data_IF_187296555955
#
_entry.id   IF_187296555955
#
_cell.length_a   1.000
_cell.length_b   1.000
_cell.length_c   1.000
_cell.angle_alpha   90.00
_cell.angle_beta   90.00
_cell.angle_gamma   90.00
#
_symmetry.space_group_name_H-M   'P 1'
#
loop_
_entity.id
_entity.type
_entity.pdbx_description
1 polymer ?
#
# COMPACT_ATOMS: atom_id res chain seq x y z
N UNK A 1 19.39 -15.40 -0.77
CA UNK A 1 18.54 -15.00 -1.75
C UNK A 1 18.77 -13.29 -2.36
N UNK A 2 18.55 -12.75 -0.82
CA UNK A 2 18.89 -11.13 -0.91
C UNK A 2 20.09 -10.90 -1.15
N UNK A 3 20.79 -11.45 -0.84
CA UNK A 3 22.50 -11.39 -0.91
C UNK A 3 23.46 -11.40 -2.13
N UNK A 4 22.40 -12.56 -2.99
CA UNK A 4 22.61 -12.79 -4.08
C UNK A 4 21.78 -11.63 -5.24
N UNK A 5 20.84 -11.12 -5.18
CA UNK A 5 20.45 -9.39 -5.74
C UNK A 5 21.38 -8.36 -5.74
N UNK A 6 21.68 -8.31 -4.27
CA UNK A 6 22.56 -6.87 -4.32
C UNK A 6 23.51 -7.23 -4.66
N UNK A 7 24.63 -8.36 -4.47
CA UNK A 7 25.86 -8.90 -5.94
C UNK A 7 25.43 -7.90 -6.78
N UNK A 8 24.31 -8.26 -7.27
CA UNK A 8 24.27 -8.14 -8.70
C UNK A 8 23.89 -6.48 -8.81
N UNK A 9 23.06 -5.99 -8.15
CA UNK A 9 21.77 -5.17 -8.13
C UNK A 9 22.58 -4.18 -6.83
N UNK A 10 23.59 -3.52 -6.63
CA UNK A 10 24.18 -3.25 -5.32
C UNK A 10 23.32 -1.86 -4.47
N UNK A 11 22.24 -1.37 -5.53
CA UNK A 11 21.55 -0.35 -5.02
C UNK A 11 19.94 -0.80 -5.41
N UNK A 12 19.78 -2.12 -5.69
CA UNK A 12 18.15 -2.73 -5.10
C UNK A 12 17.53 -2.18 -4.42
N UNK A 13 16.19 -1.67 -4.28
CA UNK A 13 15.61 -0.74 -3.72
C UNK A 13 14.94 -1.31 -2.40
N UNK A 14 14.32 -2.47 -3.05
CA UNK A 14 13.44 -3.73 -2.42
C UNK A 14 12.39 -4.56 -2.72
N UNK A 15 12.01 -5.00 -2.51
CA UNK A 15 10.25 -5.81 -2.29
C UNK A 15 9.32 -5.44 -2.53
N UNK A 16 8.22 -5.60 -3.34
CA UNK A 16 6.65 -5.50 -3.52
C UNK A 16 6.36 -6.89 -2.67
N UNK A 17 4.99 -6.90 -2.18
CA UNK A 17 4.67 -7.63 -2.10
C UNK A 17 2.84 -7.85 -1.70
N UNK A 18 2.66 -8.90 -2.63
CA UNK A 18 0.71 -9.23 -2.71
C UNK A 18 0.56 -10.53 -2.01
N UNK A 19 -0.14 -10.53 -0.49
CA UNK A 19 0.16 -11.60 -0.04
C UNK A 19 -1.70 -11.64 0.24
N UNK A 20 -1.71 -13.30 0.66
CA UNK A 20 -3.23 -13.61 0.93
C UNK A 20 -4.25 -13.06 0.49
N UNK A 21 -3.94 -12.70 -0.81
CA UNK A 21 -5.24 -11.97 -1.62
C UNK A 21 -5.75 -12.55 -2.88
N UNK A 22 -6.61 -12.69 -3.03
CA UNK A 22 -7.29 -12.86 -4.44
C UNK A 22 -6.48 -14.51 -4.72
N UNK A 23 -6.16 -15.47 -3.85
CA UNK A 23 -5.65 -16.63 -4.17
C UNK A 23 -3.79 -16.61 -4.37
N UNK A 24 -3.47 -15.56 -4.29
CA UNK A 24 -1.58 -15.41 -3.76
C UNK A 24 -1.78 -16.11 -2.69
N UNK A 25 -0.45 -16.92 -2.41
CA UNK A 25 0.19 -17.18 -0.89
C UNK A 25 0.57 -16.89 -0.13
N UNK A 26 0.15 -16.62 1.19
CA UNK A 26 0.64 -15.69 2.22
C UNK A 26 1.02 -16.29 3.62
N UNK A 27 1.29 -15.60 4.88
CA UNK A 27 1.62 -16.09 6.05
C UNK A 27 0.19 -16.93 6.23
N UNK A 28 -1.10 -15.87 6.11
CA UNK A 28 -2.21 -16.88 6.68
C UNK A 28 -2.35 -18.39 7.01
N UNK A 29 -1.91 -19.06 5.37
CA UNK A 29 -1.62 -20.60 4.93
C UNK A 29 -1.06 -21.13 6.22
N UNK A 30 0.05 -20.31 7.33
CA UNK A 30 1.19 -20.86 7.93
C UNK A 30 0.72 -20.57 9.35
N UNK A 31 -0.69 -20.40 9.77
CA UNK A 31 -1.77 -19.78 10.95
C UNK A 31 -0.36 -18.32 11.42
N UNK A 32 0.34 -17.61 10.29
CA UNK A 32 1.23 -16.35 10.33
C UNK A 32 0.30 -14.96 10.50
N UNK A 33 1.32 -13.91 10.86
CA UNK A 33 -0.06 -12.66 10.96
C UNK A 33 1.07 -11.90 9.60
N UNK A 34 0.52 -10.61 8.52
CA UNK A 34 1.00 -10.13 8.06
C UNK A 34 2.64 -9.66 8.05
N UNK A 35 2.33 -9.24 9.62
CA UNK A 35 3.89 -8.32 10.35
C UNK A 35 4.60 -9.43 10.34
N UNK A 36 4.87 -10.65 10.73
CA UNK A 36 5.44 -12.06 10.90
C UNK A 36 6.02 -12.24 9.66
N UNK A 37 4.87 -12.65 8.36
CA UNK A 37 5.32 -12.59 7.23
C UNK A 37 6.72 -11.68 6.77
N UNK A 38 5.73 -10.30 6.55
CA UNK A 38 6.43 -8.75 6.26
C UNK A 38 8.28 -9.19 6.74
N UNK A 39 8.05 -8.96 8.47
CA UNK A 39 9.47 -9.26 8.97
C UNK A 39 10.63 -9.98 8.44
N UNK A 40 9.98 -11.12 8.37
CA UNK A 40 11.04 -12.28 8.29
C UNK A 40 11.28 -11.75 6.48
N UNK A 41 11.08 -11.19 5.60
CA UNK A 41 11.42 -11.16 4.41
C UNK A 41 12.05 -9.19 4.41
N UNK A 42 11.81 -8.58 5.72
CA UNK A 42 12.44 -7.69 5.85
C UNK A 42 13.72 -7.20 6.46
N UNK A 43 13.91 -8.72 7.00
CA UNK A 43 14.86 -8.65 8.12
C UNK A 43 16.51 -9.49 6.81
N UNK A 44 15.76 -9.49 5.86
CA UNK A 44 16.41 -10.20 4.72
C UNK A 44 17.41 -9.07 3.74
N UNK A 45 16.54 -8.53 3.75
CA UNK A 45 17.19 -7.26 3.18
C UNK A 45 17.60 -5.90 3.62
N UNK A 46 17.18 -5.59 4.77
CA UNK A 46 17.28 -4.93 5.73
C UNK A 46 19.54 -4.63 6.18
N UNK A 47 20.41 -5.72 5.78
CA UNK A 47 21.68 -5.51 5.73
C UNK A 47 21.71 -4.82 4.53
N UNK A 48 21.27 -4.58 3.45
CA UNK A 48 21.45 -4.20 2.30
C UNK A 48 20.89 -2.79 2.43
N UNK A 49 20.21 -1.92 2.99
CA UNK A 49 19.16 -0.62 3.20
C UNK A 49 18.34 -1.22 2.26
N UNK A 50 17.46 -2.05 2.07
CA UNK A 50 16.65 -2.26 1.41
C UNK A 50 15.12 -2.32 2.07
N UNK A 51 13.87 -1.82 1.18
CA UNK A 51 12.30 -1.52 1.61
C UNK A 51 11.82 -3.21 1.37
N UNK A 52 10.77 -3.06 2.52
CA UNK A 52 9.73 -4.26 1.74
C UNK A 52 8.42 -3.37 2.07
N UNK A 53 7.98 -3.37 0.64
CA UNK A 53 6.61 -2.50 0.48
C UNK A 53 5.59 -3.81 0.66
N UNK A 54 4.90 -4.00 1.50
CA UNK A 54 3.42 -4.81 1.71
C UNK A 54 2.23 -4.19 1.03
N UNK A 55 2.18 -4.27 0.28
CA UNK A 55 0.16 -4.44 -0.17
C UNK A 55 -0.55 -4.70 1.14
N UNK A 56 -1.46 -3.65 1.25
CA UNK A 56 -2.58 -4.09 2.26
C UNK A 56 -4.12 -4.32 1.49
N UNK A 57 -3.64 -4.47 0.22
CA UNK A 57 -4.97 -5.08 -0.43
C UNK A 57 -5.37 -6.76 0.01
N UNK A 58 -5.98 -6.28 0.46
CA UNK A 58 -6.37 -7.82 1.66
C UNK A 58 -8.32 -7.63 1.94
N UNK A 59 -8.80 -9.39 1.64
CA UNK A 59 -9.90 -9.24 1.85
C UNK A 59 -10.17 -10.92 1.15
N UNK A 60 -11.49 -11.25 2.13
CA UNK A 60 -11.68 -12.41 2.05
C UNK A 60 -13.06 -12.74 0.94
N UNK A 61 -13.53 -13.94 0.51
CA UNK A 61 -14.96 -13.60 0.40
C UNK A 61 -15.89 -14.25 1.49
N UNK A 62 -15.50 -14.81 2.79
CA UNK A 62 -16.31 -15.14 3.72
C UNK A 62 -16.62 -13.96 4.37
N UNK A 63 -15.97 -13.16 4.44
CA UNK A 63 -16.26 -11.79 4.97
C UNK A 63 -17.76 -11.15 4.88
N UNK A 64 -18.44 -10.73 6.10
CA UNK A 64 -19.59 -10.00 5.42
C UNK A 64 -19.65 -8.61 4.99
N UNK A 65 -18.11 -7.62 5.39
CA UNK A 65 -18.18 -6.29 4.86
C UNK A 65 -16.80 -6.24 4.22
N UNK A 66 -16.51 -5.86 2.99
CA UNK A 66 -15.16 -5.84 2.32
C UNK A 66 -14.94 -4.64 2.81
N UNK A 67 -15.50 -3.87 2.92
CA UNK A 67 -14.83 -2.14 2.75
C UNK A 67 -14.63 -2.47 4.74
N UNK A 68 -14.31 -2.75 5.16
CA UNK A 68 -14.01 -2.98 6.39
C UNK A 68 -12.51 -3.99 6.56
N UNK A 69 -12.81 -4.76 5.88
CA UNK A 69 -11.46 -5.89 5.69
C UNK A 69 -10.02 -5.25 6.52
N UNK A 70 -9.75 -4.71 5.05
CA UNK A 70 -7.81 -4.03 5.61
C UNK A 70 -8.17 -3.43 6.96
N UNK A 71 -9.16 -2.36 7.19
CA UNK A 71 -8.20 -1.63 8.24
C UNK A 71 -8.57 -2.74 9.69
N UNK A 72 -9.89 -3.80 9.92
CA UNK A 72 -9.57 -4.84 11.02
C UNK A 72 -8.60 -5.93 10.84
N UNK A 73 -7.68 -5.85 9.70
CA UNK A 73 -6.80 -6.74 9.29
C UNK A 73 -5.76 -6.00 10.13
N UNK A 74 -5.20 -4.53 9.53
CA UNK A 74 -3.94 -4.15 9.56
C UNK A 74 -3.76 -3.25 11.17
N UNK A 75 -5.01 -2.71 11.27
CA UNK A 75 -4.90 -1.57 13.11
C UNK A 75 -4.54 -2.43 13.91
N UNK A 76 -4.67 -4.07 13.78
CA UNK A 76 -4.17 -4.68 15.24
C UNK A 76 -2.80 -5.14 15.26
N UNK A 77 -2.49 -4.82 14.13
CA UNK A 77 -1.12 -5.24 13.80
C UNK A 77 0.27 -3.79 13.79
N UNK A 78 -0.49 -2.43 13.81
CA UNK A 78 0.16 -1.21 13.82
C UNK A 78 1.38 -1.42 15.21
N UNK A 79 2.58 -0.93 15.06
CA UNK A 79 3.32 -0.95 15.42
C UNK A 79 4.54 -2.76 15.90
N UNK A 80 3.88 -3.55 15.07
CA UNK A 80 4.46 -4.81 14.83
C UNK A 80 5.72 -4.78 13.45
N UNK A 81 5.18 -3.97 12.98
CA UNK A 81 5.65 -3.87 11.38
C UNK A 81 7.26 -3.37 12.16
N UNK A 82 8.53 -4.04 11.28
CA UNK A 82 9.88 -3.48 11.43
C UNK A 82 10.14 -2.50 10.33
N UNK A 83 10.77 -1.43 10.43
CA UNK A 83 11.15 -0.17 10.75
C UNK A 83 11.32 -0.36 9.04
N UNK A 84 12.08 -1.17 7.95
CA UNK A 84 11.97 -0.57 7.06
C UNK A 84 10.78 -1.60 6.03
N UNK A 85 9.45 -1.78 6.55
CA UNK A 85 8.30 -1.97 6.38
C UNK A 85 7.85 -0.77 5.69
N UNK A 86 7.46 -1.05 4.98
CA UNK A 86 6.04 0.19 4.23
C UNK A 86 4.77 -0.33 3.69
N UNK A 87 3.39 -0.27 4.66
CA UNK A 87 1.94 -1.15 3.99
C UNK A 87 1.92 0.07 3.03
N UNK A 88 1.68 -0.42 1.59
CA UNK A 88 1.08 0.42 0.54
C UNK A 88 -0.45 -0.40 0.50
N UNK A 89 -1.25 1.24 0.39
CA UNK A 89 -2.54 1.23 0.63
C UNK A 89 -3.42 1.87 -0.55
N UNK A 90 -4.29 1.35 -0.90
CA UNK A 90 -5.48 2.14 -1.81
C UNK A 90 -5.92 3.42 -1.90
N UNK A 91 -6.16 3.97 -2.45
CA UNK A 91 -6.55 5.57 -1.97
C UNK A 91 -8.00 4.94 -1.31
N UNK A 92 -8.82 3.82 -1.93
CA UNK A 92 -10.17 3.51 -0.97
C UNK A 92 -9.96 2.00 -0.87
N UNK A 93 -10.85 1.81 0.03
CA UNK A 93 -11.20 0.66 0.57
C UNK A 93 -11.57 -0.79 0.32
N UNK A 94 -12.24 -0.94 -1.19
CA UNK A 94 -12.63 -1.83 -2.18
C UNK A 94 -11.71 -1.88 -2.92
N UNK A 95 -11.61 -1.34 -4.52
CA UNK A 95 -10.81 -1.49 -5.33
C UNK A 95 -10.96 -0.58 -7.03
N UNK A 96 -10.21 0.76 -6.89
CA UNK A 96 -9.73 1.55 -7.71
C UNK A 96 -11.08 2.36 -8.33
N UNK A 97 -12.17 1.64 -7.59
CA UNK A 97 -13.87 2.48 -8.11
C UNK A 97 -13.39 4.15 -8.66
N UNK A 98 -14.40 4.50 -9.41
CA UNK A 98 -14.36 5.55 -10.42
C UNK A 98 -14.59 6.72 -8.74
N UNK A 99 -14.75 6.72 -8.18
CA UNK A 99 -14.60 6.93 -6.80
C UNK A 99 -15.13 6.33 -5.47
N UNK A 100 -14.16 6.59 -4.32
CA UNK A 100 -14.36 5.62 -3.46
C UNK A 100 -13.90 7.20 -2.20
N UNK A 101 -14.47 6.87 -1.32
CA UNK A 101 -14.04 7.64 0.16
C UNK A 101 -12.73 7.12 0.49
N UNK A 102 -11.62 7.87 1.06
CA UNK A 102 -10.38 7.50 1.69
C UNK A 102 -10.00 5.92 2.54
N UNK A 103 -9.14 5.42 2.03
CA UNK A 103 -8.92 3.85 3.15
C UNK A 103 -9.10 4.52 4.25
N UNK A 104 -9.80 3.84 5.49
CA UNK A 104 -9.72 4.61 6.90
C UNK A 104 -8.39 3.81 7.20
N UNK A 105 -7.57 2.90 6.82
CA UNK A 105 -5.76 3.12 7.45
C UNK A 105 -5.19 4.08 7.27
N UNK A 106 -5.73 5.07 6.36
CA UNK A 106 -4.86 6.34 6.60
C UNK A 106 -5.60 7.26 7.91
N UNK A 107 -4.62 7.40 9.08
CA UNK A 107 -5.07 8.04 9.93
C UNK A 107 -5.08 6.46 11.59
N UNK A 108 -5.18 5.78 10.82
CA UNK A 108 -5.34 4.48 12.13
C UNK A 108 -3.77 3.68 12.19
N UNK A 109 -2.95 3.92 12.16
CA UNK A 109 -1.94 3.18 11.96
C UNK A 109 -0.68 4.42 12.23
N UNK A 110 -0.37 4.53 13.38
CA UNK A 110 0.25 5.78 13.86
C UNK A 110 1.81 5.22 13.87
N UNK A 111 1.84 4.28 14.37
CA UNK A 111 3.30 3.21 14.21
C UNK A 111 4.04 2.58 13.45
N UNK A 112 3.34 2.89 11.95
CA UNK A 112 3.68 1.70 10.94
C UNK A 112 3.96 2.67 9.88
N UNK A 113 4.73 2.61 9.04
CA UNK A 113 5.12 3.41 7.92
C UNK A 113 4.30 3.21 6.58
N UNK A 114 3.47 4.49 6.30
CA UNK A 114 2.27 3.97 5.57
C UNK A 114 2.62 4.86 3.82
N UNK A 115 1.85 3.84 3.09
CA UNK A 115 2.42 4.82 1.36
C UNK A 115 1.09 4.62 0.87
N UNK A 116 0.81 5.78 0.17
CA UNK A 116 -0.54 5.84 -0.71
C UNK A 116 0.04 5.18 -2.41
N UNK A 117 -1.29 3.65 -2.39
CA UNK A 117 -1.46 3.30 -4.21
C UNK A 117 -2.56 4.21 -4.60
N UNK A 118 -1.83 4.73 -6.03
CA UNK A 118 -2.99 4.77 -7.11
C UNK A 118 -2.74 4.32 -8.30
N UNK A 119 -4.03 4.16 -8.76
CA UNK A 119 -4.20 3.48 -10.65
C UNK A 119 -4.29 4.56 -11.55
N UNK A 120 -3.19 4.58 -12.40
CA UNK A 120 -3.17 5.09 -13.80
C UNK A 120 -3.31 4.59 -14.69
N UNK A 121 -3.72 3.27 -14.99
CA UNK A 121 -4.19 2.43 -15.77
C UNK A 121 -5.51 2.08 -15.47
N UNK A 122 -6.55 2.52 -16.54
CA UNK A 122 -7.95 2.67 -16.51
C UNK A 122 -8.56 1.38 -16.63
N UNK A 123 -8.77 0.34 -15.47
CA UNK A 123 -9.01 -0.35 -15.44
C UNK A 123 -10.55 -0.23 -15.20
N UNK A 124 -10.85 0.80 -14.37
CA UNK A 124 -12.08 1.37 -13.80
C UNK A 124 -12.79 2.31 -14.87
N UNK A 125 -12.08 2.67 -16.06
CA UNK A 125 -12.35 4.07 -16.50
C UNK A 125 -12.36 4.01 -17.94
N UNK A 126 -12.71 2.86 -18.51
CA UNK A 126 -12.82 1.87 -19.90
C UNK A 126 -11.60 1.91 -20.53
N UNK A 127 -10.55 1.33 -20.12
CA UNK A 127 -9.09 0.18 -20.82
C UNK A 127 -8.44 1.78 -21.75
N UNK A 128 -8.26 1.78 -22.55
CA UNK A 128 -7.72 2.42 -23.66
C UNK A 128 -8.69 3.28 -24.81
N UNK A 129 -10.13 3.71 -24.10
CA UNK A 129 -10.67 3.75 -25.25
C UNK A 129 -11.68 4.79 -24.98
N UNK A 130 -11.66 5.16 -23.31
CA UNK A 130 -12.11 6.11 -22.93
C UNK A 130 -11.05 7.16 -22.76
N UNK A 131 -11.77 8.64 -22.73
CA UNK A 131 -10.76 9.90 -21.95
C UNK A 131 -11.05 9.86 -20.61
N UNK A 132 -9.76 9.59 -19.49
CA UNK A 132 -10.41 9.62 -18.22
C UNK A 132 -8.99 10.16 -17.40
N UNK A 133 -9.17 11.20 -17.31
CA UNK A 133 -8.19 12.02 -16.35
C UNK A 133 -7.84 11.89 -15.19
N UNK A 134 -7.13 11.67 -14.54
CA UNK A 134 -7.10 10.64 -13.19
C UNK A 134 -6.24 11.93 -12.34
N UNK A 135 -6.02 13.06 -12.82
CA UNK A 135 -5.47 13.92 -11.67
C UNK A 135 -6.45 14.63 -10.80
N UNK A 136 -7.59 14.68 -11.34
CA UNK A 136 -8.51 15.71 -10.38
C UNK A 136 -8.97 14.49 -8.94
N UNK A 137 -9.21 12.84 -9.36
CA UNK A 137 -9.03 11.54 -8.62
C UNK A 137 -8.05 11.93 -7.22
N UNK A 138 -7.01 11.81 -7.84
CA UNK A 138 -5.56 11.89 -7.35
C UNK A 138 -5.81 13.22 -5.98
N UNK A 139 -6.13 13.88 -6.49
CA UNK A 139 -6.56 15.53 -5.72
C UNK A 139 -7.40 15.37 -4.74
N UNK A 140 -8.29 14.86 -4.92
CA UNK A 140 -9.31 14.59 -3.95
C UNK A 140 -8.99 13.50 -3.06
N UNK A 141 -8.12 12.37 -3.11
CA UNK A 141 -7.57 11.28 -2.49
C UNK A 141 -6.75 12.38 -1.44
N UNK A 142 -6.13 12.82 -1.84
CA UNK A 142 -4.80 13.40 -1.16
C UNK A 142 -5.30 14.56 0.09
N UNK A 143 -6.52 15.24 -0.49
CA UNK A 143 -6.91 16.42 0.01
C UNK A 143 -7.86 16.09 1.49
N UNK A 144 -8.51 14.92 1.07
CA UNK A 144 -9.03 14.43 2.43
C UNK A 144 -8.94 15.08 3.25
N UNK A 145 -9.40 15.16 4.79
CA UNK A 145 -9.04 15.12 5.51
C UNK A 145 -9.38 14.18 6.57
N UNK A 146 -8.33 13.38 7.26
CA UNK A 146 -8.55 12.06 7.81
C UNK A 146 -9.21 12.63 9.42
N UNK A 147 -8.69 13.28 9.80
CA UNK A 147 -8.90 14.20 11.71
C UNK A 147 -7.70 13.25 12.31
N UNK A 148 -6.88 12.47 11.78
CA UNK A 148 -6.20 11.73 12.77
C UNK A 148 -5.47 12.29 14.57
N UNK A 149 -5.23 13.67 13.80
CA UNK A 149 -4.90 14.69 14.86
C UNK A 149 -5.67 15.36 15.03
N UNK A 150 -6.61 15.49 14.49
CA UNK A 150 -7.31 16.71 14.25
C UNK A 150 -7.48 17.21 12.70
N UNK A 151 -8.67 18.62 12.70
CA UNK A 151 -8.22 19.15 11.34
C UNK A 151 -6.42 19.19 10.90
N UNK A 152 -6.96 18.94 9.39
CA UNK A 152 -5.17 19.17 9.03
C UNK A 152 -4.30 18.23 8.26
N UNK A 153 -5.58 17.14 9.33
CA UNK A 153 -4.23 15.38 9.13
C UNK A 153 -4.70 15.02 7.67
N UNK A 154 -4.60 15.88 6.85
CA UNK A 154 -4.79 14.68 5.01
C UNK A 154 -4.57 13.95 5.14
N UNK A 155 -4.51 13.20 4.17
CA UNK A 155 -4.09 11.62 3.61
C UNK A 155 -2.88 12.24 3.14
N UNK A 156 -2.58 13.43 2.08
CA UNK A 156 -1.10 13.46 2.10
C UNK A 156 -0.43 13.96 3.51
N UNK A 157 -1.19 14.93 4.34
CA UNK A 157 0.02 14.62 5.46
C UNK A 157 0.24 13.79 6.43
N UNK A 158 -0.69 12.58 6.69
CA UNK A 158 -0.33 11.16 7.03
C UNK A 158 0.40 10.95 6.10
N UNK A 159 0.30 10.41 4.85
CA UNK A 159 1.75 9.53 4.19
C UNK A 159 3.02 10.50 3.67
N UNK A 160 3.18 11.84 4.04
CA UNK A 160 4.06 12.66 4.27
C UNK A 160 4.89 12.82 5.50
N UNK A 161 4.81 12.05 6.54
CA UNK A 161 5.20 11.74 7.79
C UNK A 161 4.64 12.98 8.55
N UNK A 162 4.15 13.67 8.32
CA UNK A 162 3.66 15.21 9.05
C UNK A 162 2.73 14.78 10.29
N UNK A 163 1.56 14.29 10.23
CA UNK A 163 0.76 13.76 11.15
C UNK A 163 1.65 12.51 12.24
N UNK A 164 2.23 11.64 11.70
CA UNK A 164 2.71 10.34 12.52
C UNK A 164 4.08 10.43 12.16
N UNK A 165 5.50 10.34 12.77
CA UNK A 165 6.71 10.16 11.94
C UNK A 165 7.29 9.16 11.81
N UNK A 166 6.76 8.93 10.49
CA UNK A 166 7.29 7.52 9.59
C UNK A 166 8.95 7.73 9.12
N UNK A 167 9.68 7.14 9.14
CA UNK A 167 10.79 6.66 8.97
C UNK A 167 11.02 6.62 7.46
N UNK A 168 9.76 6.28 6.48
CA UNK A 168 9.63 5.75 5.39
C UNK A 168 8.44 6.28 4.59
N UNK A 169 8.30 6.89 3.72
CA UNK A 169 7.26 7.69 3.00
C UNK A 169 7.11 7.16 1.55
N UNK A 170 5.57 7.23 0.93
CA UNK A 170 5.97 7.35 -0.58
C UNK A 170 4.48 7.38 -0.91
N UNK A 171 4.23 7.42 -2.40
CA UNK A 171 3.09 7.05 -3.25
C UNK A 171 3.18 5.99 -4.53
N UNK A 172 2.70 5.28 -4.59
CA UNK A 172 2.61 4.36 -6.20
C UNK A 172 1.62 5.00 -6.37
N UNK A 173 2.22 4.42 -8.50
CA UNK A 173 1.05 4.61 -9.33
C UNK A 173 0.85 3.18 -10.26
N UNK A 174 -0.15 2.39 -10.14
CA UNK A 174 -0.15 1.53 -11.46
C UNK A 174 -0.51 2.17 -12.31
N UNK A 175 0.91 2.36 -13.11
CA UNK A 175 0.98 2.30 -14.76
C UNK A 175 0.32 1.80 -16.04
N UNK A 176 0.50 0.48 -16.14
CA UNK A 176 0.46 -0.80 -17.08
C UNK A 176 0.65 -0.21 -18.37
N UNK A 177 1.95 0.42 -18.57
CA UNK A 177 2.25 0.69 -20.19
C UNK A 177 2.76 -0.44 -21.15
N UNK A 178 2.65 -0.10 -22.39
CA UNK A 178 2.80 -1.67 -23.08
C UNK A 178 3.97 -1.61 -24.45
N UNK A 179 3.74 -2.26 -24.80
CA UNK A 179 4.56 -1.92 -26.20
C UNK A 179 4.43 -1.22 -26.95
N UNK A 180 2.91 -0.64 -27.09
CA UNK A 180 2.45 0.26 -28.06
C UNK A 180 3.16 1.58 -28.61
N UNK A 181 3.24 2.00 -29.63
CA UNK A 181 3.59 3.24 -30.04
C UNK A 181 3.75 4.42 -29.26
N UNK A 182 2.81 4.84 -28.62
CA UNK A 182 2.93 5.65 -27.64
C UNK A 182 2.42 5.53 -26.18
N UNK A 183 3.53 4.46 -25.68
CA UNK A 183 3.24 3.77 -24.47
C UNK A 183 2.59 2.99 -24.31
#
# INVERSE_FOLDING_TARGET
>A
KASEIYDRIPDFGGVLVKADSEGEPGPFKYNRTHAEGANMLAEAVEPHGGLLIWRAFVYSPEQYDRFREAYDEFVPQDGDFNDNVLLQVKNGPIDFQPREPFSPLFGALPNTNTMLELQITQEYFGFNTHLAYQGPLFTEALNLDTYAKGEGSTVANVISGEVFDYEHTGIAGVVNLGTDRNW
#
